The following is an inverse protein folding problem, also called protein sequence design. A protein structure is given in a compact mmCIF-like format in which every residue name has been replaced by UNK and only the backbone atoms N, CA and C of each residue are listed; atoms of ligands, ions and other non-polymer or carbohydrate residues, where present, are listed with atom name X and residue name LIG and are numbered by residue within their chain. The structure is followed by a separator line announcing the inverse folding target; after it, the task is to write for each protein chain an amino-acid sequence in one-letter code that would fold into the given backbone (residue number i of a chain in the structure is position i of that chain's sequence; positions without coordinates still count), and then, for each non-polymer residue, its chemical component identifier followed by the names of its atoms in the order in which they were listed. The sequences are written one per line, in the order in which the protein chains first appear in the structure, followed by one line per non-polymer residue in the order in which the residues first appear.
data_IF_483386781240
#
_entry.id   IF_483386781240
#
_cell.length_a   1.000
_cell.length_b   1.000
_cell.length_c   1.000
_cell.angle_alpha   90.00
_cell.angle_beta   90.00
_cell.angle_gamma   90.00
#
_symmetry.space_group_name_H-M   'P 1'
#
loop_
_entity.id
_entity.type
_entity.pdbx_description
1 polymer ?
#
# COMPACT_ATOMS: atom_id res chain seq x y z
N UNK A 1 -14.55 12.47 -5.18
CA UNK A 1 -13.82 11.88 -4.07
C UNK A 1 -12.93 10.70 -5.01
N UNK A 2 -11.93 10.48 -4.88
CA UNK A 2 -11.00 9.50 -5.35
C UNK A 2 -11.24 8.13 -5.07
N UNK A 3 -10.74 6.85 -5.70
CA UNK A 3 -11.01 5.46 -5.72
C UNK A 3 -10.44 5.35 -3.91
N UNK A 4 -9.34 6.03 -3.92
CA UNK A 4 -8.31 5.57 -2.79
C UNK A 4 -8.97 5.96 -1.60
N UNK A 5 -10.08 7.14 -1.50
CA UNK A 5 -10.66 7.48 -0.38
C UNK A 5 -11.84 6.77 -0.04
N UNK A 6 -11.98 6.26 -1.11
CA UNK A 6 -13.09 5.21 -0.94
C UNK A 6 -13.20 4.34 -0.38
N UNK A 7 -12.29 3.47 -0.48
CA UNK A 7 -11.02 2.38 0.27
C UNK A 7 -10.84 2.74 1.29
N UNK A 8 -10.08 3.44 1.49
CA UNK A 8 -9.71 4.21 3.12
C UNK A 8 -11.15 4.45 4.33
N UNK A 9 -11.91 5.29 3.57
CA UNK A 9 -13.01 4.93 4.36
C UNK A 9 -13.93 3.88 4.50
N UNK A 10 -13.97 2.91 3.83
CA UNK A 10 -14.50 1.64 4.16
C UNK A 10 -13.26 1.03 4.80
N UNK A 11 -12.37 0.85 4.95
CA UNK A 11 -11.22 0.44 5.95
C UNK A 11 -11.03 1.20 7.24
N UNK A 12 -11.93 2.35 7.24
CA UNK A 12 -11.85 3.02 8.41
C UNK A 12 -13.08 2.66 9.33
N UNK A 13 -14.47 1.85 8.83
CA UNK A 13 -15.18 1.20 9.35
C UNK A 13 -15.19 0.30 9.55
N UNK A 14 -14.44 -0.87 8.62
CA UNK A 14 -14.66 -2.15 9.09
C UNK A 14 -13.41 -2.49 9.73
N UNK A 15 -12.03 -1.82 9.94
CA UNK A 15 -10.91 -2.12 10.82
C UNK A 15 -10.58 -3.69 10.39
N UNK A 16 -10.54 -3.85 9.40
CA UNK A 16 -9.64 -5.45 9.26
C UNK A 16 -8.05 -5.11 9.08
N UNK A 17 -7.81 -4.26 8.51
CA UNK A 17 -6.22 -4.37 9.29
C UNK A 17 -5.31 -4.44 7.89
N UNK A 18 -6.69 -4.88 6.62
CA UNK A 18 -5.98 -4.85 4.83
C UNK A 18 -6.61 -3.88 3.89
N UNK A 19 -5.88 -3.69 3.73
CA UNK A 19 -5.86 -2.05 2.54
C UNK A 19 -5.24 -2.38 1.41
N UNK A 20 -6.05 -2.43 0.28
CA UNK A 20 -5.65 -2.82 -1.67
C UNK A 20 -5.77 -1.17 -2.04
N UNK A 21 -4.92 -0.51 -2.25
CA UNK A 21 -4.86 0.66 -2.72
C UNK A 21 -3.80 0.62 -4.27
N UNK A 22 -4.08 -0.61 -4.37
CA UNK A 22 -3.25 -0.39 -6.00
C UNK A 22 -4.09 -0.17 -6.84
N UNK A 23 -3.22 0.15 -8.21
CA UNK A 23 -4.43 1.01 -9.54
C UNK A 23 -5.35 2.17 -8.96
N UNK A 24 -4.64 3.26 -8.47
CA UNK A 24 -5.84 3.98 -7.62
C UNK A 24 -5.19 5.81 -7.66
N UNK A 25 -4.16 5.56 -8.94
CA UNK A 25 -3.90 7.09 -9.88
C UNK A 25 -3.08 7.42 -8.23
N UNK A 26 -2.50 7.05 -7.64
CA UNK A 26 -1.96 8.00 -6.59
C UNK A 26 -0.76 8.24 -6.60
N UNK A 27 -0.38 9.50 -6.88
CA UNK A 27 1.12 10.42 -6.57
C UNK A 27 1.10 11.02 -5.55
N UNK A 28 0.25 11.04 -4.71
CA UNK A 28 0.72 11.51 -3.37
C UNK A 28 0.17 10.18 -2.36
N UNK A 29 0.24 10.48 -0.96
CA UNK A 29 -0.26 9.07 0.07
C UNK A 29 -1.17 10.41 0.49
N UNK A 30 -2.85 9.62 0.56
CA UNK A 30 -3.65 10.79 1.59
C UNK A 30 -3.54 10.82 2.64
N UNK A 31 -3.99 11.78 3.26
CA UNK A 31 -3.45 11.79 4.88
C UNK A 31 -4.60 11.04 5.65
N UNK A 32 -5.51 10.69 5.25
CA UNK A 32 -6.13 9.69 5.38
C UNK A 32 -6.31 8.49 6.02
N UNK A 33 -4.80 8.07 4.85
CA UNK A 33 -4.65 6.57 5.18
C UNK A 33 -3.76 6.64 6.44
N UNK A 34 -3.05 7.58 6.91
CA UNK A 34 -2.25 7.65 7.96
C UNK A 34 -2.81 7.86 9.05
N UNK A 35 -4.38 7.94 9.41
CA UNK A 35 -5.43 7.70 9.99
C UNK A 35 -5.65 6.11 10.55
N UNK A 36 -4.95 5.33 10.00
CA UNK A 36 -5.57 4.13 10.26
C UNK A 36 -4.46 3.10 10.77
N UNK A 37 -4.30 3.74 11.93
CA UNK A 37 -2.99 3.51 12.75
C UNK A 37 -3.31 1.93 12.78
N UNK A 38 -4.13 1.06 12.64
CA UNK A 38 -4.00 -0.18 12.77
C UNK A 38 -3.70 -1.24 11.64
N UNK A 39 -3.35 -0.66 10.80
CA UNK A 39 -3.28 -1.28 9.60
C UNK A 39 -1.52 -1.64 9.74
N UNK A 40 -1.96 -3.53 8.98
CA UNK A 40 -1.05 -4.18 9.05
C UNK A 40 -0.51 -4.84 7.84
N UNK A 41 -1.80 -4.44 6.39
CA UNK A 41 -1.04 -5.03 5.35
C UNK A 41 -1.74 -3.94 4.12
N UNK A 42 -0.84 -3.58 3.60
CA UNK A 42 -0.96 -2.11 2.77
C UNK A 42 -0.69 -2.86 1.38
N UNK A 43 -1.27 -3.03 0.31
CA UNK A 43 -0.78 -3.17 -1.38
C UNK A 43 -0.95 -1.52 -2.16
N UNK A 44 0.05 -0.93 -2.76
CA UNK A 44 0.29 -0.31 -3.21
C UNK A 44 0.74 -0.39 -4.58
N UNK A 45 0.82 -1.51 -5.04
CA UNK A 45 1.17 -2.31 -6.40
C UNK A 45 0.33 -2.29 -7.33
N UNK A 46 0.44 -2.71 -8.35
CA UNK A 46 -0.60 -2.82 -9.47
C UNK A 46 -1.13 -4.39 -9.23
N UNK A 47 0.19 -5.76 -9.05
CA UNK A 47 0.21 -6.91 -8.43
C UNK A 47 0.67 -6.92 -6.98
N UNK A 48 0.37 -8.09 -6.74
CA UNK A 48 1.03 -8.61 -5.24
C UNK A 48 1.17 -9.87 -4.97
N UNK A 49 2.37 -10.68 -4.62
CA UNK A 49 2.41 -12.19 -4.68
C UNK A 49 1.43 -12.28 -2.64
N UNK A 50 0.52 -13.49 -3.13
CA UNK A 50 -0.44 -13.89 -2.37
C UNK A 50 0.58 -15.67 -1.43
N UNK A 51 1.28 -15.03 -0.27
CA UNK A 51 1.62 -16.16 0.19
C UNK A 51 1.06 -17.44 0.95
N UNK A 52 -0.65 -17.01 0.22
CA UNK A 52 -0.84 -18.29 1.18
C UNK A 52 -1.70 -19.21 0.17
N UNK A 53 -2.31 -17.93 -0.91
CA UNK A 53 -2.34 -18.84 -2.03
C UNK A 53 -1.25 -19.43 -2.89
N UNK A 54 0.15 -18.82 -3.22
CA UNK A 54 1.04 -19.30 -3.65
C UNK A 54 0.54 -18.95 -4.97
N UNK A 55 0.32 -17.40 -5.71
CA UNK A 55 -0.20 -16.89 -6.53
C UNK A 55 0.21 -15.10 -6.65
N UNK A 56 0.25 -15.08 -7.85
CA UNK A 56 0.46 -13.40 -8.28
C UNK A 56 -0.85 -13.15 -8.33
N UNK A 57 -1.27 -11.96 -7.75
CA UNK A 57 -3.30 -11.76 -7.36
C UNK A 57 -3.08 -10.14 -7.93
N UNK A 58 -3.63 -9.73 -9.59
CA UNK A 58 -3.83 -8.12 -9.49
C UNK A 58 -4.59 -7.37 -8.38
N UNK A 59 -4.74 -6.68 -8.25
CA UNK A 59 -5.37 -5.15 -7.61
C UNK A 59 -6.72 -5.53 -8.28
N UNK A 60 -7.66 -5.26 -7.90
CA UNK A 60 -9.31 -5.51 -8.08
C UNK A 60 -9.39 -3.87 -9.12
N UNK A 61 -8.39 -2.68 -8.17
CA UNK A 61 -9.13 -1.41 -8.63
C UNK A 61 -8.81 -0.91 -10.06
N UNK A 62 -9.25 -0.25 -10.83
CA UNK A 62 -9.36 -0.52 -12.45
C UNK A 62 -8.93 1.06 -12.84
N UNK A 63 -8.41 2.32 -11.70
CA UNK A 63 -7.79 3.29 -11.60
C UNK A 63 -6.30 3.10 -12.62
N UNK A 64 -5.94 4.64 -12.44
CA UNK A 64 -4.23 4.94 -12.61
C UNK A 64 -3.08 3.97 -12.03
N UNK A 65 -2.62 3.47 -12.61
CA UNK A 65 -1.22 3.08 -11.59
C UNK A 65 -1.15 4.02 -11.05
N UNK A 66 -0.18 3.82 -9.62
CA UNK A 66 0.27 4.76 -8.53
C UNK A 66 1.76 4.87 -9.30
N UNK A 67 1.77 6.41 -9.12
CA UNK A 67 3.57 6.99 -8.86
C UNK A 67 4.07 7.74 -7.52
N UNK A 68 4.41 6.99 -6.95
CA UNK A 68 4.49 8.08 -5.54
C UNK A 68 5.97 8.42 -5.82
N UNK A 69 6.76 7.55 -6.53
CA UNK A 69 8.23 8.41 -5.85
C UNK A 69 8.53 8.47 -4.95
N UNK A 70 9.17 9.31 -4.33
CA UNK A 70 9.54 9.92 -2.70
C UNK A 70 8.66 10.17 -1.80
N UNK A 71 7.27 9.99 -2.53
CA UNK A 71 6.06 9.95 -1.49
C UNK A 71 5.37 8.88 -0.73
N UNK A 72 6.15 7.72 -1.07
CA UNK A 72 6.50 6.79 -0.50
C UNK A 72 7.21 6.56 0.81
N UNK A 73 8.11 7.60 1.33
CA UNK A 73 8.86 7.29 2.44
C UNK A 73 8.27 7.90 3.28
N UNK A 74 6.75 8.69 3.15
CA UNK A 74 5.75 8.82 4.36
C UNK A 74 5.10 7.19 4.80
N UNK A 75 5.35 5.77 4.11
CA UNK A 75 5.01 5.12 4.86
C UNK A 75 5.33 4.66 5.68
N UNK A 76 6.61 5.59 6.59
CA UNK A 76 6.68 4.89 7.76
C UNK A 76 5.97 5.70 9.27
N UNK A 77 5.04 6.73 8.69
CA UNK A 77 4.05 6.17 9.73
C UNK A 77 3.22 5.88 9.93
N UNK A 78 2.89 4.48 8.93
CA UNK A 78 2.12 3.53 9.77
C UNK A 78 2.82 2.20 10.50
N UNK A 79 3.29 2.70 12.03
CA UNK A 79 3.74 1.38 12.84
C UNK A 79 3.33 0.39 13.05
N UNK A 80 2.22 -0.40 12.36
CA UNK A 80 1.97 -1.78 12.46
C UNK A 80 2.01 -2.44 11.04
N UNK A 81 2.58 -1.91 9.88
CA UNK A 81 2.50 -2.46 8.74
C UNK A 81 3.90 -3.66 9.01
N UNK A 82 2.90 -4.50 8.29
CA UNK A 82 3.73 -5.80 8.45
C UNK A 82 3.92 -6.51 6.87
N UNK A 83 3.14 -6.27 6.34
CA UNK A 83 3.17 -6.40 4.81
C UNK A 83 2.64 -4.80 3.66
N UNK A 84 3.61 -5.29 2.72
CA UNK A 84 3.59 -3.78 1.94
C UNK A 84 3.95 -4.11 0.71
N UNK A 85 2.74 -4.18 -0.82
CA UNK A 85 3.34 -4.58 -1.80
C UNK A 85 3.36 -2.43 -2.72
N UNK A 86 4.73 -2.44 -3.53
CA UNK A 86 5.00 -1.01 -4.14
C UNK A 86 5.30 -1.60 -5.37
N UNK A 87 5.09 -3.13 -5.92
CA UNK A 87 5.43 -3.61 -7.30
C UNK A 87 4.61 -1.46 -8.26
N UNK A 88 5.40 -1.60 -9.26
CA UNK A 88 5.43 -0.93 -10.12
C UNK A 88 4.59 0.76 -9.95
N UNK A 89 6.08 1.02 -8.52
CA UNK A 89 5.20 2.40 -8.30
C UNK A 89 5.87 3.68 -8.18
N UNK A 90 7.38 3.70 -9.48
CA UNK A 90 7.79 4.58 -10.29
C UNK A 90 9.46 5.26 -9.20
N UNK A 91 9.30 4.12 -8.05
CA UNK A 91 10.02 4.12 -6.55
C UNK A 91 11.47 4.47 -7.16
N UNK A 92 12.40 5.58 -7.12
CA UNK A 92 14.07 5.48 -7.51
C UNK A 92 14.74 5.53 -6.04
N UNK A 93 14.18 5.89 -5.38
CA UNK A 93 15.37 5.72 -3.72
C UNK A 93 13.83 4.45 -3.24
N UNK A 94 14.41 3.76 -2.23
CA UNK A 94 14.01 2.86 -0.82
C UNK A 94 14.86 2.75 -0.03
N UNK A 95 15.52 3.60 0.25
CA UNK A 95 16.31 4.18 1.69
C UNK A 95 15.05 3.99 3.19
N UNK A 96 14.04 4.38 2.69
CA UNK A 96 12.94 4.26 3.73
C UNK A 96 12.33 3.27 4.67
N UNK A 97 12.73 1.95 3.64
CA UNK A 97 11.94 0.78 3.83
C UNK A 97 12.68 -0.16 4.91
N UNK A 98 14.05 0.68 5.37
CA UNK A 98 14.69 0.01 6.59
C UNK A 98 13.80 0.58 8.38
N UNK A 99 13.16 1.77 8.22
CA UNK A 99 12.61 2.62 8.93
C UNK A 99 10.47 1.87 9.51
N UNK A 100 10.57 1.48 8.32
CA UNK A 100 9.12 0.14 8.58
C UNK A 100 9.51 -1.35 9.85
N UNK A 101 10.02 -1.11 10.45
CA UNK A 101 10.60 -1.75 11.64
C UNK A 101 9.32 -2.81 11.66
N UNK A 102 8.47 -2.83 11.66
CA UNK A 102 7.21 -3.95 11.88
C UNK A 102 7.36 -5.11 10.54
N UNK A 103 7.96 -4.46 9.23
CA UNK A 103 8.16 -4.94 8.18
C UNK A 103 8.32 -6.56 8.28
N UNK A 104 7.75 -7.31 7.79
CA UNK A 104 7.89 -8.95 7.90
C UNK A 104 8.23 -9.11 6.52
N UNK A 105 7.10 -8.95 5.44
CA UNK A 105 7.07 -9.00 3.86
C UNK A 105 6.66 -7.63 3.42
N UNK A 106 8.08 -7.74 1.98
CA UNK A 106 7.42 -6.75 1.37
C UNK A 106 7.85 -7.57 -0.37
N UNK A 107 6.57 -6.98 -1.23
CA UNK A 107 6.79 -7.45 -2.30
C UNK A 107 7.18 -6.05 -3.23
N UNK A 108 8.03 -6.16 -3.77
CA UNK A 108 8.73 -5.17 -5.06
C UNK A 108 8.76 -5.83 -6.26
N UNK A 109 8.17 -7.14 -6.34
CA UNK A 109 8.74 -8.08 -7.84
C UNK A 109 7.29 -8.40 -8.97
N UNK A 110 7.91 -8.02 -10.24
CA UNK A 110 6.70 -8.42 -11.34
C UNK A 110 8.37 -8.92 -12.45
#
# INVERSE_FOLDING_TARGET
MSLALKLIAQEKKEKTGRLDLGNCGLTELPEELFELEWLEWLNLGEWYWDAEAQEDVQTPNKGGRNRLGQAAERLTELPQLQFLGLFNNGLTDVSFLPSLLGLTSLDLSG
#
